data_IF_476740941193
#
_entry.id   IF_476740941193
#
_cell.length_a   1.000
_cell.length_b   1.000
_cell.length_c   1.000
_cell.angle_alpha   90.00
_cell.angle_beta   90.00
_cell.angle_gamma   90.00
#
_symmetry.space_group_name_H-M   'P 1'
#
loop_
_entity.id
_entity.type
_entity.pdbx_description
1 polymer ?
#
# COMPACT_ATOMS: atom_id res chain seq x y z
N UNK A 1 -29.23 10.76 5.66
CA UNK A 1 -28.58 10.85 5.66
C UNK A 1 -28.01 9.48 5.39
N UNK A 2 -27.33 9.08 4.84
CA UNK A 2 -26.10 7.49 4.75
C UNK A 2 -24.79 7.71 5.42
N UNK A 3 -24.81 7.07 5.97
CA UNK A 3 -23.81 6.37 7.24
C UNK A 3 -22.37 5.80 5.63
N UNK A 4 -21.37 6.49 6.26
CA UNK A 4 -19.85 6.16 5.80
C UNK A 4 -19.47 5.00 6.07
N UNK A 5 -19.51 3.69 5.22
CA UNK A 5 -18.86 2.58 5.79
C UNK A 5 -16.71 2.92 4.98
N UNK A 6 -16.11 2.61 6.15
CA UNK A 6 -15.43 2.92 6.19
C UNK A 6 -14.25 1.53 6.53
N UNK A 7 -13.44 1.18 5.54
CA UNK A 7 -12.68 -0.33 5.57
C UNK A 7 -11.03 0.53 5.73
N UNK A 8 -10.59 0.10 7.20
CA UNK A 8 -9.56 0.73 7.74
C UNK A 8 -8.54 -0.50 7.94
N UNK A 9 -7.20 0.20 7.21
CA UNK A 9 -6.09 -1.32 7.46
C UNK A 9 -5.42 -0.51 7.99
N UNK A 10 -4.15 -1.26 8.80
CA UNK A 10 -3.25 -0.48 9.66
C UNK A 10 -2.28 -0.79 9.21
N UNK A 11 -0.94 -0.32 8.95
CA UNK A 11 0.31 -0.91 8.49
C UNK A 11 0.78 -1.75 9.69
N UNK A 12 1.33 -2.80 9.17
CA UNK A 12 2.14 -4.06 9.32
C UNK A 12 0.57 -5.07 9.85
N UNK A 13 -0.42 -5.40 9.52
CA UNK A 13 -1.51 -5.90 9.95
C UNK A 13 -1.78 -6.42 8.67
N UNK A 14 -2.49 -7.44 8.65
CA UNK A 14 -3.28 -8.67 7.53
C UNK A 14 -4.55 -8.42 7.09
N UNK A 15 -5.19 -7.75 8.41
CA UNK A 15 -7.27 -7.83 8.41
C UNK A 15 -6.98 -6.56 8.15
N UNK A 16 -8.01 -6.10 8.25
CA UNK A 16 -8.80 -4.89 8.06
C UNK A 16 -10.49 -4.39 8.58
N UNK A 17 -10.17 -3.71 9.73
CA UNK A 17 -12.03 -3.18 10.25
C UNK A 17 -12.67 -2.94 10.16
N UNK A 18 -14.01 -2.76 9.71
CA UNK A 18 -15.15 -1.62 9.27
C UNK A 18 -15.51 -0.97 10.05
N UNK A 19 -16.01 0.57 10.05
CA UNK A 19 -16.57 1.10 11.16
C UNK A 19 -17.26 1.85 10.19
N UNK A 20 -18.26 2.89 10.51
CA UNK A 20 -19.58 3.17 10.49
C UNK A 20 -19.36 4.16 10.81
N UNK A 21 -19.57 5.80 9.96
CA UNK A 21 -19.41 6.69 10.53
C UNK A 21 -20.47 8.08 10.47
N UNK A 22 -21.12 8.47 11.30
CA UNK A 22 -22.55 9.07 10.68
C UNK A 22 -21.90 10.39 10.20
N UNK A 23 -20.94 10.80 9.83
CA UNK A 23 -20.73 12.37 9.62
C UNK A 23 -19.52 11.77 8.06
N UNK A 24 -19.37 13.23 7.46
CA UNK A 24 -18.95 13.29 6.18
C UNK A 24 -17.65 14.29 6.02
N UNK A 25 -18.12 15.22 7.60
CA UNK A 25 -16.61 16.32 7.76
C UNK A 25 -15.61 15.37 8.28
N UNK A 26 -14.58 15.84 7.12
CA UNK A 26 -13.23 15.19 6.83
C UNK A 26 -12.59 14.85 8.20
N UNK A 27 -12.57 16.24 9.50
CA UNK A 27 -12.32 15.41 10.70
C UNK A 27 -12.94 14.37 11.19
N UNK A 28 -14.15 15.00 11.71
CA UNK A 28 -14.73 13.34 12.11
C UNK A 28 -14.29 12.37 11.81
N UNK A 29 -13.92 11.90 10.10
CA UNK A 29 -13.88 10.72 9.80
C UNK A 29 -12.13 10.54 9.80
N UNK A 30 -11.89 11.42 9.89
CA UNK A 30 -10.07 11.14 10.07
C UNK A 30 -10.02 10.82 11.81
N UNK A 31 -10.67 11.12 12.90
CA UNK A 31 -10.79 10.85 13.99
C UNK A 31 -11.07 9.91 14.46
N UNK A 32 -12.17 8.84 13.76
CA UNK A 32 -13.05 7.71 14.03
C UNK A 32 -11.99 6.90 13.20
N UNK A 33 -11.16 6.80 12.23
CA UNK A 33 -10.20 5.85 11.52
C UNK A 33 -8.95 6.09 12.76
N UNK A 34 -8.39 7.31 12.99
CA UNK A 34 -7.08 6.62 13.62
C UNK A 34 -7.19 6.22 15.49
N UNK A 35 -8.92 6.62 15.40
CA UNK A 35 -8.95 5.45 16.68
C UNK A 35 -9.31 4.12 16.85
N UNK A 36 -10.01 3.79 15.49
CA UNK A 36 -9.64 2.30 15.13
C UNK A 36 -8.09 2.01 15.03
N UNK A 37 -7.02 2.87 14.42
CA UNK A 37 -6.00 2.01 14.03
C UNK A 37 -5.30 1.99 15.39
N UNK A 38 -5.77 2.76 15.94
CA UNK A 38 -4.44 2.76 17.45
C UNK A 38 -3.15 3.46 17.15
N UNK A 39 -2.77 3.97 16.37
CA UNK A 39 -1.11 4.08 16.17
C UNK A 39 -1.17 6.17 16.41
N UNK A 40 -1.79 6.30 17.35
CA UNK A 40 -1.73 7.72 17.27
C UNK A 40 -2.64 9.02 16.81
N UNK A 41 -2.93 9.94 17.23
CA UNK A 41 -3.40 11.40 16.93
C UNK A 41 -2.48 11.78 15.38
N UNK A 42 -0.92 11.27 15.47
CA UNK A 42 -0.33 11.75 14.56
C UNK A 42 -0.51 10.76 13.26
N UNK A 43 -1.00 9.82 13.52
CA UNK A 43 -1.00 8.93 12.96
C UNK A 43 -1.51 9.33 10.97
N UNK A 44 -0.95 8.93 9.59
CA UNK A 44 -1.39 9.13 8.63
C UNK A 44 -2.46 8.33 8.28
N UNK A 45 -3.46 9.23 7.27
CA UNK A 45 -4.88 8.16 6.88
C UNK A 45 -4.70 8.21 5.26
N UNK A 46 -4.29 7.76 4.20
CA UNK A 46 -4.53 7.88 2.66
C UNK A 46 -5.78 6.63 2.64
N UNK A 47 -6.41 7.27 1.68
CA UNK A 47 -7.22 6.40 0.81
C UNK A 47 -6.35 5.38 0.14
N UNK A 48 -6.70 4.05 0.20
CA UNK A 48 -6.03 3.19 -0.81
C UNK A 48 -5.58 3.25 -2.29
N UNK A 49 -4.06 3.43 -2.38
CA UNK A 49 -3.75 3.45 -3.12
C UNK A 49 -3.93 4.76 -3.62
N UNK A 50 -3.60 5.72 -3.19
CA UNK A 50 -3.76 7.45 -3.11
C UNK A 50 -2.23 7.85 -2.85
N UNK A 51 -1.51 8.58 -3.43
CA UNK A 51 -0.24 9.27 -3.00
C UNK A 51 -0.20 10.40 -2.05
N UNK A 52 -1.20 11.24 -1.75
CA UNK A 52 -1.51 11.68 -1.00
C UNK A 52 -2.57 11.72 0.00
N UNK A 53 -2.45 12.02 1.44
CA UNK A 53 -3.11 11.76 2.59
C UNK A 53 -4.79 12.28 2.12
N UNK A 54 -5.42 11.57 3.18
CA UNK A 54 -7.18 11.77 2.55
C UNK A 54 -7.54 13.05 3.34
N UNK A 55 -8.13 14.03 1.89
CA UNK A 55 -8.42 15.62 2.06
C UNK A 55 -9.68 15.05 1.14
N UNK A 56 -10.22 16.34 1.24
CA UNK A 56 -11.45 17.14 0.44
C UNK A 56 -12.65 16.67 1.00
N UNK A 57 -13.55 16.65 0.37
CA UNK A 57 -15.61 16.80 0.88
C UNK A 57 -15.42 14.98 0.45
N UNK A 58 -16.15 14.45 1.07
CA UNK A 58 -16.87 13.53 1.46
C UNK A 58 -18.36 13.12 1.75
N UNK A 59 -19.29 13.88 1.26
CA UNK A 59 -20.05 14.14 1.32
C UNK A 59 -21.27 12.86 0.34
N UNK A 60 -20.68 12.92 -0.89
CA UNK A 60 -20.78 11.86 -1.46
C UNK A 60 -20.30 10.72 -1.28
N UNK A 61 -19.73 10.11 -0.61
CA UNK A 61 -19.15 9.02 -0.49
C UNK A 61 -19.55 8.01 0.49
N UNK A 62 -20.02 6.68 0.01
CA UNK A 62 -20.77 6.02 0.70
C UNK A 62 -19.68 5.16 1.35
N UNK A 63 -18.72 4.78 0.81
CA UNK A 63 -18.00 3.53 1.10
C UNK A 63 -16.79 4.14 0.95
N UNK A 64 -15.40 3.76 1.52
CA UNK A 64 -14.19 4.72 1.78
C UNK A 64 -12.94 3.10 2.40
N UNK A 65 -12.32 3.15 1.82
CA UNK A 65 -11.28 1.92 2.00
C UNK A 65 -9.89 2.71 2.41
N UNK A 66 -9.18 2.48 3.45
CA UNK A 66 -8.15 3.83 4.25
C UNK A 66 -7.17 2.76 4.60
N UNK A 67 -6.38 3.78 4.88
CA UNK A 67 -4.43 2.74 5.46
C UNK A 67 -4.35 3.77 5.93
N UNK A 68 -4.33 3.10 7.54
CA UNK A 68 -3.59 4.15 8.63
C UNK A 68 -1.69 3.98 8.60
N UNK A 69 -1.18 4.75 8.97
CA UNK A 69 0.39 5.02 9.21
C UNK A 69 1.42 5.39 9.73
N UNK A 70 2.50 5.31 10.52
CA UNK A 70 3.01 6.38 10.93
C UNK A 70 3.72 6.71 9.79
N UNK A 71 3.99 6.41 8.66
CA UNK A 71 4.67 6.60 7.70
C UNK A 71 4.33 8.02 6.60
N UNK A 72 4.52 8.90 5.98
CA UNK A 72 4.08 9.70 4.98
C UNK A 72 4.28 9.21 3.73
N UNK A 73 5.20 8.54 3.46
CA UNK A 73 6.26 7.86 2.40
C UNK A 73 6.77 6.68 3.21
N UNK A 74 7.07 5.58 1.88
CA UNK A 74 7.73 4.36 2.36
C UNK A 74 8.90 4.79 1.00
N UNK A 75 10.15 4.71 1.75
CA UNK A 75 11.15 4.04 0.57
C UNK A 75 11.59 2.68 0.02
N UNK A 76 11.25 2.50 -1.31
CA UNK A 76 10.73 1.14 -1.74
C UNK A 76 11.94 0.76 -2.21
N UNK A 77 13.00 0.20 -2.00
CA UNK A 77 13.78 -0.92 -2.96
C UNK A 77 13.24 -2.12 -3.10
N UNK A 78 13.40 -2.19 -4.89
CA UNK A 78 13.83 -3.18 -5.80
C UNK A 78 14.67 -3.93 -6.38
N UNK A 79 14.72 -5.09 -6.16
CA UNK A 79 16.40 -5.43 -6.41
C UNK A 79 16.24 -6.47 -7.52
N UNK A 80 16.70 -6.76 -8.27
CA UNK A 80 16.35 -7.68 -9.50
C UNK A 80 17.99 -8.15 -9.85
N UNK A 81 18.43 -8.87 -10.03
CA UNK A 81 19.82 -10.14 -10.17
C UNK A 81 20.59 -8.84 -9.46
N UNK A 82 21.18 -8.35 -10.27
CA UNK A 82 22.36 -7.00 -9.65
C UNK A 82 22.15 -5.89 -9.45
N UNK A 83 20.93 -5.53 -9.84
CA UNK A 83 20.68 -4.48 -9.97
C UNK A 83 19.47 -4.17 -9.13
N UNK A 84 19.05 -2.57 -8.68
CA UNK A 84 18.11 -1.81 -7.38
C UNK A 84 17.92 -0.59 -8.06
N UNK A 85 16.53 -0.37 -7.95
CA UNK A 85 16.14 1.01 -8.07
C UNK A 85 15.43 0.75 -6.52
N UNK A 86 14.96 2.69 -6.75
CA UNK A 86 14.39 2.79 -5.54
C UNK A 86 13.30 4.22 -6.16
N UNK A 87 12.34 4.23 -4.95
CA UNK A 87 11.64 5.48 -5.16
C UNK A 87 10.73 5.38 -4.02
N UNK A 88 10.03 6.37 -3.58
CA UNK A 88 9.24 6.92 -2.35
C UNK A 88 8.10 6.72 -2.48
N UNK A 89 7.55 5.77 -2.07
CA UNK A 89 5.48 5.88 -2.41
C UNK A 89 5.17 6.21 -1.31
N UNK A 90 3.67 6.15 -1.50
CA UNK A 90 2.48 6.31 0.03
C UNK A 90 2.42 5.13 0.34
N UNK A 91 2.72 4.84 1.95
CA UNK A 91 1.85 3.91 2.45
C UNK A 91 1.31 3.06 1.83
N UNK A 92 0.00 3.66 0.99
CA UNK A 92 -1.34 3.39 0.66
C UNK A 92 -0.96 2.76 -1.14
N UNK A 93 0.19 2.73 -1.48
CA UNK A 93 0.00 2.09 -2.64
C UNK A 93 0.24 0.64 -3.04
N UNK A 94 -0.29 0.07 -3.98
CA UNK A 94 -0.48 -1.14 -4.12
C UNK A 94 0.76 -1.97 -4.14
N UNK A 95 1.19 -3.12 -4.22
CA UNK A 95 2.41 -4.04 -4.64
C UNK A 95 1.78 -4.08 -6.52
N UNK A 96 0.77 -3.82 -7.18
CA UNK A 96 0.89 -3.48 -8.51
C UNK A 96 1.19 -2.25 -8.95
N UNK A 97 1.22 -1.42 -8.04
CA UNK A 97 1.89 -0.10 -8.59
C UNK A 97 3.43 0.03 -8.62
N UNK A 98 3.80 -0.21 -7.15
CA UNK A 98 4.94 -0.54 -7.31
C UNK A 98 5.94 -1.87 -8.57
N UNK A 99 5.15 -2.50 -8.68
CA UNK A 99 5.09 -3.38 -10.11
C UNK A 99 5.34 -3.37 -11.34
N UNK A 100 4.58 -2.44 -11.73
CA UNK A 100 4.65 -1.39 -13.46
C UNK A 100 5.49 -0.74 -13.08
N UNK A 101 6.12 0.23 -11.91
CA UNK A 101 7.26 1.14 -11.96
C UNK A 101 8.46 0.06 -12.02
N UNK A 102 8.91 -0.83 -11.24
CA UNK A 102 9.79 -1.61 -11.37
C UNK A 102 9.81 -2.17 -12.70
N UNK A 103 9.29 -3.56 -13.14
CA UNK A 103 8.94 -4.00 -14.33
C UNK A 103 9.72 -2.76 -15.55
N UNK A 104 9.40 -1.75 -15.48
CA UNK A 104 9.29 -1.01 -16.41
C UNK A 104 10.15 0.25 -16.71
N UNK A 105 11.31 -0.02 -15.77
CA UNK A 105 12.65 0.40 -15.22
C UNK A 105 13.55 0.20 -16.15
N UNK A 106 14.18 1.12 -17.03
CA UNK A 106 15.22 1.05 -17.96
C UNK A 106 16.12 0.40 -17.22
N UNK A 107 16.44 0.19 -16.08
CA UNK A 107 17.37 -0.27 -15.10
C UNK A 107 17.28 -1.64 -15.43
N UNK A 108 16.33 -2.30 -15.44
CA UNK A 108 16.40 -3.99 -15.46
C UNK A 108 15.99 -4.31 -17.08
N UNK A 109 15.79 -4.02 -17.74
CA UNK A 109 15.63 -3.91 -19.25
C UNK A 109 14.99 -5.15 -19.76
N UNK A 110 13.73 -5.80 -18.90
CA UNK A 110 12.86 -6.08 -19.29
C UNK A 110 12.31 -5.78 -20.46
N UNK A 111 12.10 -7.18 -21.41
CA UNK A 111 11.21 -7.18 -22.38
C UNK A 111 9.72 -6.82 -22.19
N UNK A 112 8.51 -6.73 -22.84
CA UNK A 112 7.15 -7.42 -22.57
C UNK A 112 6.91 -8.08 -22.19
N UNK A 113 7.53 -9.64 -22.68
CA UNK A 113 7.30 -10.96 -22.59
C UNK A 113 7.81 -10.80 -20.71
N UNK A 114 9.05 -10.49 -20.40
CA UNK A 114 9.40 -10.88 -18.88
C UNK A 114 8.38 -9.63 -18.41
N UNK A 115 8.18 -8.19 -18.72
CA UNK A 115 7.41 -7.82 -17.66
C UNK A 115 6.18 -8.53 -17.54
N UNK A 116 5.50 -8.73 -18.14
CA UNK A 116 4.36 -9.83 -17.93
C UNK A 116 4.61 -11.26 -16.74
N UNK A 117 5.64 -11.88 -16.67
CA UNK A 117 5.93 -12.68 -15.78
C UNK A 117 6.12 -12.03 -15.01
N UNK A 118 6.82 -10.76 -15.02
CA UNK A 118 7.15 -10.31 -13.36
C UNK A 118 6.17 -10.52 -12.28
N UNK A 119 6.96 -10.69 -10.90
CA UNK A 119 6.35 -10.42 -9.76
C UNK A 119 7.24 -9.92 -8.69
N UNK A 120 6.68 -9.39 -7.55
CA UNK A 120 7.18 -8.80 -5.92
C UNK A 120 7.42 -9.91 -4.99
N UNK A 121 8.13 -10.45 -4.56
CA UNK A 121 8.67 -11.51 -3.48
C UNK A 121 9.54 -10.32 -2.27
N UNK A 122 8.76 -10.79 -1.08
CA UNK A 122 9.53 -10.38 -0.19
C UNK A 122 11.36 -11.05 0.14
N UNK A 123 12.56 -10.72 0.29
CA UNK A 123 13.84 -11.04 0.31
C UNK A 123 13.51 -12.37 0.84
N UNK A 124 14.22 -13.29 0.67
CA UNK A 124 14.12 -14.79 1.21
C UNK A 124 13.17 -15.21 1.64
N UNK A 125 12.00 -15.48 0.64
CA UNK A 125 10.79 -15.77 0.58
C UNK A 125 10.68 -16.35 -0.69
N UNK A 126 9.87 -17.14 -1.66
CA UNK A 126 9.35 -17.92 -2.37
C UNK A 126 7.72 -17.43 -3.13
N UNK A 127 7.15 -16.45 -2.65
CA UNK A 127 5.84 -16.70 -2.48
C UNK A 127 5.55 -15.04 -3.31
N UNK A 128 4.78 -14.88 -4.29
CA UNK A 128 4.65 -13.69 -5.10
C UNK A 128 3.44 -12.82 -4.02
N UNK A 129 3.69 -11.57 -3.73
CA UNK A 129 2.51 -10.47 -2.94
C UNK A 129 1.53 -10.65 -3.83
N UNK A 130 0.74 -10.45 -3.41
CA UNK A 130 -0.81 -10.09 -3.77
C UNK A 130 -0.63 -8.42 -4.17
N UNK A 131 -1.06 -8.89 -5.45
CA UNK A 131 -0.83 -7.54 -5.94
C UNK A 131 -1.53 -6.40 -5.74
N UNK A 132 -3.13 -6.41 -5.38
CA UNK A 132 -3.88 -5.81 -4.74
C UNK A 132 -3.79 -5.46 -2.78
N UNK A 133 -2.72 -5.79 -2.37
CA UNK A 133 -2.30 -5.43 -1.48
C UNK A 133 -1.76 -4.27 -0.99
N UNK A 134 -1.70 -3.30 -0.30
CA UNK A 134 -0.78 -2.68 0.09
C UNK A 134 0.59 -2.81 0.57
N UNK A 135 1.51 -1.67 0.20
CA UNK A 135 3.04 -1.96 0.88
C UNK A 135 3.40 -1.61 1.99
N UNK A 136 2.28 -1.21 2.79
CA UNK A 136 2.03 -0.94 4.22
C UNK A 136 1.75 -1.95 5.24
N UNK A 137 1.26 -3.08 4.70
CA UNK A 137 1.22 -4.33 5.42
C UNK A 137 2.76 -5.18 5.35
N UNK A 138 3.58 -4.94 4.19
CA UNK A 138 4.42 -5.47 4.76
C UNK A 138 5.71 -4.63 5.75
N UNK A 139 5.14 -3.30 6.03
CA UNK A 139 6.41 -2.82 7.12
C UNK A 139 6.69 -3.44 8.52
N UNK A 140 7.45 -3.01 8.93
CA UNK A 140 7.82 -4.08 9.95
C UNK A 140 8.74 -2.74 10.73
N UNK A 141 7.92 -2.84 12.15
CA UNK A 141 8.01 -2.42 13.01
C UNK A 141 7.92 -0.59 12.90
N UNK A 142 6.95 -0.11 12.59
CA UNK A 142 6.95 0.86 11.50
C UNK A 142 8.09 1.75 11.16
N UNK A 143 8.62 1.10 10.25
CA UNK A 143 9.92 1.74 9.24
C UNK A 143 9.29 1.74 8.16
N UNK A 144 10.05 3.15 7.92
CA UNK A 144 9.08 3.92 6.59
C UNK A 144 10.15 3.19 5.45
N UNK A 145 10.68 2.25 5.80
CA UNK A 145 11.34 1.40 4.25
C UNK A 145 10.76 0.16 3.70
N UNK A 146 11.05 -0.23 2.51
CA UNK A 146 10.58 -1.80 2.23
C UNK A 146 11.58 -2.42 0.92
N UNK A 147 12.30 -3.58 1.21
CA UNK A 147 13.45 -3.96 0.11
C UNK A 147 12.32 -4.83 -0.42
N UNK A 148 12.13 -5.04 -1.70
CA UNK A 148 11.55 -6.13 -2.59
C UNK A 148 12.32 -6.96 -3.33
N UNK A 149 11.94 -8.19 -4.02
CA UNK A 149 12.95 -8.51 -5.08
C UNK A 149 11.87 -8.72 -6.14
N UNK A 150 12.19 -8.65 -7.33
CA UNK A 150 11.75 -9.01 -8.39
C UNK A 150 11.94 -9.81 -8.85
N UNK A 151 10.61 -10.86 -9.57
CA UNK A 151 11.23 -12.23 -10.27
C UNK A 151 10.52 -12.43 -11.12
N UNK A 152 10.86 -13.31 -11.84
CA UNK A 152 10.44 -13.80 -13.50
C UNK A 152 9.87 -14.92 -13.06
N UNK A 153 9.85 -15.62 -12.14
CA UNK A 153 9.25 -17.19 -12.20
C UNK A 153 7.94 -16.98 -12.24
N UNK A 154 7.87 -18.31 -12.89
CA UNK A 154 6.23 -18.58 -13.24
C UNK A 154 5.62 -19.18 -12.01
N UNK A 155 4.72 -18.91 -11.04
CA UNK A 155 3.99 -19.33 -10.28
C UNK A 155 2.51 -19.75 -10.62
N UNK A 156 2.09 -19.63 -11.79
CA UNK A 156 1.02 -20.13 -12.56
C UNK A 156 0.53 -21.81 -12.19
N UNK A 157 2.08 -22.48 -12.12
CA UNK A 157 1.55 -23.83 -12.21
C UNK A 157 2.28 -24.25 -11.19
N UNK A 158 2.27 -23.90 -9.85
CA UNK A 158 2.65 -24.24 -8.82
C UNK A 158 2.04 -25.32 -8.19
#
# INVERSE_FOLDING_TARGET
MSDLIVDVEVEGTKTSKNVEVRSSELAAVLAAIREIGALGEEAHVFERDAEQELAGDLERRSALAVIVSKCTHVEVTVQFERESIHRKFSPAATIMRVLKWAAGSKEFHLDAAAQAKANLILPGTEEPLARDSTISRYLVRHECSLVLDLTLRDFTNG
#
